data_IF_788770421603
#
_entry.id   IF_788770421603
#
_cell.length_a   1.000
_cell.length_b   1.000
_cell.length_c   1.000
_cell.angle_alpha   90.00
_cell.angle_beta   90.00
_cell.angle_gamma   90.00
#
_symmetry.space_group_name_H-M   'P 1'
#
loop_
_entity.id
_entity.type
_entity.pdbx_description
1 polymer ?
#
# COMPACT_ATOMS: atom_id res chain seq x y z
N UNK A 1 1.70 -27.22 45.65
CA UNK A 1 3.17 -27.08 45.36
C UNK A 1 3.15 -28.61 44.48
N UNK A 2 2.82 -27.83 42.67
CA UNK A 2 2.57 -29.03 41.78
C UNK A 2 3.77 -28.68 40.75
N UNK A 3 4.68 -29.55 40.56
CA UNK A 3 5.53 -29.22 39.83
C UNK A 3 5.23 -29.46 37.93
N UNK A 4 6.24 -28.21 37.25
CA UNK A 4 6.38 -27.91 35.94
C UNK A 4 5.93 -28.88 35.19
N UNK A 5 5.28 -29.06 34.19
CA UNK A 5 5.35 -29.55 32.50
C UNK A 5 6.00 -28.47 31.84
N UNK A 6 7.24 -28.74 31.59
CA UNK A 6 7.95 -27.98 29.88
C UNK A 6 7.14 -28.56 28.95
N UNK A 7 6.93 -27.81 28.38
CA UNK A 7 6.42 -29.03 26.82
C UNK A 7 6.57 -27.34 25.99
N UNK A 8 8.45 -27.62 25.85
CA UNK A 8 9.18 -27.42 24.35
C UNK A 8 8.13 -28.00 23.52
N UNK A 9 7.45 -26.15 22.68
CA UNK A 9 7.39 -26.65 21.40
C UNK A 9 7.46 -25.44 20.49
N UNK A 10 8.91 -25.47 19.98
CA UNK A 10 8.67 -24.11 18.61
C UNK A 10 8.08 -24.32 18.16
N UNK A 11 7.50 -22.55 17.69
CA UNK A 11 6.86 -22.42 17.17
C UNK A 11 7.58 -20.92 16.22
N UNK A 12 8.32 -20.92 15.44
CA UNK A 12 8.60 -20.32 14.77
C UNK A 12 7.38 -18.95 14.23
N UNK A 13 7.22 -18.57 12.98
CA UNK A 13 5.89 -16.97 13.51
C UNK A 13 5.35 -18.31 12.16
N UNK A 14 3.98 -18.76 12.55
CA UNK A 14 3.25 -19.02 11.76
C UNK A 14 2.79 -17.87 10.39
N UNK A 15 3.82 -17.62 9.86
CA UNK A 15 2.94 -16.36 8.88
C UNK A 15 1.33 -17.64 8.61
N UNK A 16 0.07 -16.95 8.74
CA UNK A 16 -0.88 -17.23 8.57
C UNK A 16 -0.62 -17.34 6.50
N UNK A 17 -1.28 -18.37 6.03
CA UNK A 17 -1.38 -18.18 4.69
C UNK A 17 -2.28 -17.54 3.90
N UNK A 18 -3.29 -16.92 5.14
CA UNK A 18 -4.20 -15.90 4.78
C UNK A 18 -3.78 -14.54 5.37
N UNK A 19 -2.56 -14.26 4.92
CA UNK A 19 -2.47 -12.92 4.92
C UNK A 19 -1.41 -12.40 3.82
N UNK A 20 -1.71 -11.36 3.12
CA UNK A 20 -1.31 -10.83 2.13
C UNK A 20 -0.13 -10.88 1.47
N UNK A 21 0.52 -11.19 0.87
CA UNK A 21 1.63 -10.59 0.28
C UNK A 21 1.59 -8.99 -0.40
N UNK A 22 3.28 -8.66 -0.38
CA UNK A 22 3.17 -7.53 -1.16
C UNK A 22 2.73 -7.89 -2.89
N UNK A 23 3.69 -8.31 -3.30
CA UNK A 23 2.92 -9.28 -4.62
C UNK A 23 1.52 -8.80 -4.62
N UNK A 24 0.91 -9.95 -4.03
CA UNK A 24 -0.84 -10.15 -4.25
C UNK A 24 -1.04 -8.22 -3.91
N UNK A 25 -0.92 -7.84 -3.00
CA UNK A 25 -1.45 -6.29 -2.55
C UNK A 25 -1.36 -5.64 -3.72
N UNK A 26 0.08 -5.43 -4.49
CA UNK A 26 0.41 -4.71 -5.85
C UNK A 26 -0.23 -5.38 -6.73
N UNK A 27 -0.52 -6.59 -7.34
CA UNK A 27 -1.15 -6.83 -8.38
C UNK A 27 -2.83 -6.32 -8.38
N UNK A 28 -3.27 -6.96 -6.80
CA UNK A 28 -4.58 -5.91 -6.21
C UNK A 28 -4.55 -4.38 -7.02
N UNK A 29 -3.87 -3.89 -6.52
CA UNK A 29 -3.67 -2.23 -7.01
C UNK A 29 -3.57 -2.16 -8.37
N UNK A 30 -2.95 -2.78 -9.22
CA UNK A 30 -2.51 -2.79 -10.52
C UNK A 30 -4.34 -3.50 -11.15
N UNK A 31 -4.73 -4.26 -10.81
CA UNK A 31 -5.82 -4.54 -11.34
C UNK A 31 -7.24 -3.63 -11.04
N UNK A 32 -7.21 -2.82 -10.48
CA UNK A 32 -7.78 -2.03 -9.98
C UNK A 32 -7.84 -0.49 -10.82
N UNK A 33 -6.95 0.06 -10.68
CA UNK A 33 -5.75 1.22 -11.08
C UNK A 33 -6.27 1.25 -12.65
N UNK A 34 -5.89 -0.22 -13.48
CA UNK A 34 -6.19 -0.27 -14.88
C UNK A 34 -7.45 -0.77 -15.15
N UNK A 35 -8.15 -1.08 -14.29
CA UNK A 35 -9.92 -1.80 -14.97
C UNK A 35 -10.30 -0.04 -14.31
N UNK A 36 -9.98 0.58 -14.00
CA UNK A 36 -10.43 1.99 -13.68
C UNK A 36 -10.33 2.68 -15.22
N UNK A 37 -8.95 2.87 -15.26
CA UNK A 37 -8.19 3.74 -16.54
C UNK A 37 -9.12 2.99 -17.94
N UNK A 38 -9.52 1.89 -17.82
CA UNK A 38 -10.14 1.67 -18.97
C UNK A 38 -11.65 1.51 -18.96
N UNK A 39 -11.66 2.04 -17.72
CA UNK A 39 -13.06 2.53 -17.97
C UNK A 39 -13.54 4.11 -18.14
N UNK A 40 -12.66 4.90 -18.31
CA UNK A 40 -11.93 6.41 -18.25
C UNK A 40 -11.26 6.31 -19.99
N UNK A 41 -11.59 7.35 -20.77
CA UNK A 41 -10.58 7.67 -22.33
C UNK A 41 -9.49 8.22 -21.84
N UNK A 42 -8.66 7.52 -22.70
CA UNK A 42 -7.24 7.75 -22.50
C UNK A 42 -6.63 9.15 -22.11
N UNK A 43 -7.17 10.09 -22.92
CA UNK A 43 -7.27 11.51 -23.36
C UNK A 43 -7.45 12.60 -22.28
N UNK A 44 -8.85 12.02 -21.69
CA UNK A 44 -9.27 12.63 -20.32
C UNK A 44 -7.76 12.14 -18.79
N UNK A 45 -7.12 10.85 -19.25
CA UNK A 45 -6.28 10.79 -17.86
C UNK A 45 -4.84 11.90 -18.19
N UNK A 46 -4.43 12.25 -18.96
CA UNK A 46 -3.57 12.87 -18.81
C UNK A 46 -4.16 15.13 -18.77
N UNK A 47 -4.95 15.24 -19.29
CA UNK A 47 -5.58 16.08 -19.21
C UNK A 47 -6.41 16.62 -18.45
N UNK A 48 -7.25 15.43 -17.79
CA UNK A 48 -7.79 16.09 -16.67
C UNK A 48 -7.35 15.56 -15.68
N UNK A 49 -6.66 14.30 -15.11
CA UNK A 49 -7.05 13.97 -14.41
C UNK A 49 -5.08 14.24 -13.78
N UNK A 50 -4.09 14.55 -14.94
CA UNK A 50 -2.93 15.51 -14.82
C UNK A 50 -1.82 13.96 -14.48
N UNK A 51 -2.12 13.13 -15.32
CA UNK A 51 -1.20 11.82 -15.43
C UNK A 51 -0.17 12.81 -15.90
N UNK A 52 1.48 12.22 -16.00
CA UNK A 52 2.33 12.09 -16.94
C UNK A 52 2.09 10.70 -18.11
N UNK A 53 2.37 11.52 -19.58
CA UNK A 53 2.40 10.32 -20.20
C UNK A 53 2.76 9.15 -20.42
N UNK A 54 3.71 8.91 -19.03
CA UNK A 54 4.90 7.99 -18.98
C UNK A 54 3.55 7.08 -17.74
N UNK A 55 2.95 7.54 -17.09
CA UNK A 55 2.22 7.10 -15.97
C UNK A 55 0.89 6.49 -16.47
N UNK A 56 0.44 7.39 -17.68
CA UNK A 56 -1.04 7.37 -18.24
C UNK A 56 -0.78 5.72 -18.73
N UNK A 57 0.66 5.70 -19.61
CA UNK A 57 0.88 4.45 -20.32
C UNK A 57 1.00 3.24 -19.10
N UNK A 58 1.77 3.29 -18.32
CA UNK A 58 1.95 2.71 -17.19
C UNK A 58 0.66 1.94 -16.21
N UNK A 59 -0.19 3.08 -16.36
CA UNK A 59 -1.42 2.40 -16.12
C UNK A 59 -2.25 1.69 -16.65
N UNK A 60 -2.44 1.63 -18.08
CA UNK A 60 -2.90 1.05 -18.96
C UNK A 60 -2.19 -0.25 -19.33
N UNK A 61 -0.76 -0.38 -19.30
CA UNK A 61 0.21 -1.89 -19.19
C UNK A 61 0.20 -2.35 -17.54
N UNK A 62 -0.67 -1.54 -16.49
CA UNK A 62 -1.03 -2.30 -16.03
C UNK A 62 0.71 -2.54 -14.55
N UNK A 63 1.23 -1.87 -15.42
CA UNK A 63 2.64 -1.24 -14.17
C UNK A 63 2.62 0.14 -13.71
N UNK A 64 1.97 -0.47 -12.39
CA UNK A 64 1.70 0.62 -11.56
C UNK A 64 2.42 0.69 -10.42
N UNK A 65 3.44 0.21 -10.17
CA UNK A 65 4.51 -0.26 -9.23
C UNK A 65 4.85 1.36 -8.99
N UNK A 66 5.53 1.89 -9.15
CA UNK A 66 6.13 3.14 -9.19
C UNK A 66 4.64 4.44 -9.33
N UNK A 67 3.79 4.41 -9.83
CA UNK A 67 2.96 5.15 -9.83
C UNK A 67 2.65 5.69 -8.35
N UNK A 68 2.31 7.09 -8.10
CA UNK A 68 2.00 7.71 -6.56
C UNK A 68 0.80 7.23 -6.62
N UNK A 69 0.57 6.98 -4.77
CA UNK A 69 -0.98 6.48 -4.66
C UNK A 69 -1.86 8.02 -4.86
N UNK A 70 -1.13 9.12 -4.85
CA UNK A 70 -2.51 10.02 -5.28
C UNK A 70 -2.82 10.29 -7.00
N UNK A 71 -1.50 9.71 -7.64
CA UNK A 71 -2.13 8.99 -9.21
C UNK A 71 -3.22 8.26 -9.26
N UNK A 72 -2.90 6.98 -8.45
CA UNK A 72 -3.86 6.05 -8.24
C UNK A 72 -4.95 6.47 -7.64
N UNK A 73 -5.16 7.01 -6.81
CA UNK A 73 -6.63 7.35 -6.48
C UNK A 73 -7.32 8.64 -7.17
N UNK A 74 -6.34 9.59 -7.96
CA UNK A 74 -7.17 10.21 -8.95
C UNK A 74 -7.64 9.65 -10.37
N UNK A 75 -7.31 8.59 -10.77
CA UNK A 75 -7.16 7.11 -11.86
C UNK A 75 -8.84 7.05 -11.33
N UNK A 76 -8.84 6.52 -10.04
CA UNK A 76 -10.24 5.64 -9.12
C UNK A 76 -11.40 6.83 -9.34
N UNK A 77 -10.93 8.06 -9.09
CA UNK A 77 -12.02 9.03 -9.14
C UNK A 77 -12.27 9.29 -10.62
N UNK A 78 -11.50 9.48 -11.30
CA UNK A 78 -12.09 9.85 -12.62
C UNK A 78 -12.96 8.90 -12.95
N UNK A 79 -12.69 7.46 -12.79
CA UNK A 79 -13.30 6.34 -12.82
C UNK A 79 -15.00 6.25 -12.20
N UNK A 80 -14.72 6.88 -10.86
CA UNK A 80 -16.10 7.20 -10.30
C UNK A 80 -16.50 8.45 -9.45
N UNK A 81 -17.61 8.95 -9.84
CA UNK A 81 -17.53 10.78 -9.77
C UNK A 81 -17.93 10.84 -8.18
N UNK A 82 -18.51 9.66 -7.79
CA UNK A 82 -18.79 9.58 -5.88
C UNK A 82 -17.70 9.68 -4.80
N UNK A 83 -16.22 9.43 -5.73
CA UNK A 83 -15.42 9.25 -5.19
C UNK A 83 -14.71 10.20 -5.21
N UNK A 84 -13.90 10.64 -4.01
CA UNK A 84 -12.54 12.01 -3.61
C UNK A 84 -11.16 11.47 -3.66
N UNK A 85 -10.49 11.84 -4.91
CA UNK A 85 -8.95 11.06 -4.25
C UNK A 85 -8.28 11.87 -3.23
N UNK A 86 -8.72 12.97 -2.84
CA UNK A 86 -7.64 13.81 -1.70
C UNK A 86 -8.24 12.44 -0.46
N UNK A 87 -9.39 12.14 -0.25
CA UNK A 87 -10.09 11.61 0.89
C UNK A 87 -9.86 10.06 0.82
N UNK A 88 -9.53 9.62 -0.59
CA UNK A 88 -9.10 7.96 -0.62
C UNK A 88 -7.49 8.11 0.10
N UNK A 89 -6.87 8.76 -0.45
CA UNK A 89 -5.11 9.14 0.12
C UNK A 89 -5.06 9.63 1.67
N UNK A 90 -6.00 10.17 2.16
CA UNK A 90 -6.54 10.55 3.67
C UNK A 90 -6.72 9.20 4.09
N UNK A 91 -8.08 8.45 3.87
CA UNK A 91 -8.15 6.82 4.92
C UNK A 91 -7.34 6.15 4.50
N UNK A 92 -6.34 5.92 3.35
CA UNK A 92 -4.91 4.65 3.08
C UNK A 92 -4.27 5.36 4.51
N UNK A 93 -3.64 6.11 4.69
CA UNK A 93 -2.53 6.77 5.67
C UNK A 93 -3.32 6.72 6.94
N UNK A 94 -4.48 6.99 7.32
CA UNK A 94 -5.09 6.79 8.37
C UNK A 94 -5.08 5.24 8.95
N UNK A 95 -5.45 4.78 7.71
CA UNK A 95 -5.59 2.85 7.81
C UNK A 95 -4.52 2.23 8.11
N UNK A 96 -3.31 3.14 7.22
CA UNK A 96 -1.88 2.46 7.93
C UNK A 96 -1.64 2.62 9.56
N UNK A 97 -1.59 3.71 9.58
CA UNK A 97 -1.09 4.49 10.86
C UNK A 97 -1.99 3.79 12.28
N UNK A 98 -3.51 3.35 11.91
CA UNK A 98 -4.24 2.54 12.77
C UNK A 98 -3.22 1.19 12.62
N UNK A 99 -3.53 0.69 11.70
CA UNK A 99 -2.87 -0.97 11.59
C UNK A 99 -1.26 -0.85 12.22
N UNK A 100 -0.45 0.13 12.01
CA UNK A 100 0.83 0.14 12.68
C UNK A 100 0.79 0.24 14.31
N UNK A 101 -0.54 1.27 14.44
CA UNK A 101 -0.68 0.89 16.00
C UNK A 101 -1.42 -0.22 16.67
N UNK A 102 -1.62 -0.91 16.12
CA UNK A 102 -2.57 -2.23 16.50
C UNK A 102 -1.60 -3.42 16.42
N UNK A 103 -0.62 -3.38 15.79
CA UNK A 103 0.63 -4.33 15.38
C UNK A 103 1.75 -4.09 15.95
N UNK A 104 1.45 -2.82 16.81
CA UNK A 104 2.86 -2.41 17.59
C UNK A 104 4.15 -1.86 16.62
N UNK A 105 3.90 -1.47 15.83
CA UNK A 105 5.05 -1.62 14.73
C UNK A 105 5.47 0.36 14.90
N UNK A 106 6.70 0.26 14.68
CA UNK A 106 7.40 2.05 14.74
C UNK A 106 8.18 1.53 12.97
N UNK A 107 8.21 2.92 12.91
CA UNK A 107 8.85 2.94 11.08
C UNK A 107 9.66 2.32 10.61
N UNK A 108 10.79 2.58 11.74
CA UNK A 108 12.24 1.52 11.60
C UNK A 108 12.14 0.07 11.38
N UNK A 109 11.22 -0.24 12.29
CA UNK A 109 10.43 -2.16 12.12
C UNK A 109 10.40 -1.96 10.39
N UNK A 110 9.53 -0.84 9.90
CA UNK A 110 8.99 -1.56 8.60
C UNK A 110 9.82 -1.41 7.53
N UNK A 111 10.99 0.10 7.82
CA UNK A 111 11.72 0.40 6.66
C UNK A 111 12.66 -1.13 6.79
N UNK A 112 13.30 -1.72 7.67
CA UNK A 112 13.85 -2.67 8.06
C UNK A 112 13.41 -4.10 7.46
N UNK A 113 12.11 -4.04 6.96
CA UNK A 113 10.95 -4.88 6.20
C UNK A 113 10.60 -5.35 5.29
N UNK A 114 10.95 -3.71 4.80
CA UNK A 114 10.41 -3.20 2.99
C UNK A 114 11.46 -3.60 1.80
N UNK A 115 11.60 -4.01 0.83
CA UNK A 115 12.62 -3.89 -0.33
C UNK A 115 12.82 -2.25 -0.54
N UNK A 116 11.81 -1.66 -0.46
CA UNK A 116 12.27 -0.07 -1.21
C UNK A 116 13.31 -0.15 -0.17
N UNK A 117 14.63 1.13 -0.41
CA UNK A 117 15.27 1.78 0.02
C UNK A 117 14.90 3.30 0.76
N UNK A 118 13.99 3.03 1.85
CA UNK A 118 13.40 3.92 2.56
C UNK A 118 13.95 3.74 3.80
N UNK A 119 14.61 4.54 4.45
CA UNK A 119 14.89 5.14 5.95
C UNK A 119 13.49 4.72 7.01
N UNK A 120 13.78 4.91 8.06
CA UNK A 120 12.33 4.87 8.93
C UNK A 120 11.84 6.61 8.45
N UNK A 121 12.44 7.98 8.60
CA UNK A 121 12.33 8.97 8.24
C UNK A 121 11.28 9.45 7.39
N UNK A 122 11.77 8.47 6.36
CA UNK A 122 11.14 8.38 5.08
C UNK A 122 9.77 7.56 5.06
N UNK A 123 9.84 6.76 5.38
CA UNK A 123 8.61 5.70 5.91
C UNK A 123 7.58 7.26 6.69
N UNK A 124 8.15 7.45 7.40
CA UNK A 124 7.43 8.45 8.51
C UNK A 124 6.79 9.71 7.42
N UNK A 125 7.57 10.36 6.74
CA UNK A 125 6.80 11.38 5.74
C UNK A 125 6.15 10.81 4.98
N UNK A 126 6.04 9.80 4.40
CA UNK A 126 5.16 9.00 3.57
C UNK A 126 3.89 8.78 3.98
N UNK A 127 3.44 8.68 4.88
CA UNK A 127 2.93 8.12 6.18
C UNK A 127 2.05 9.30 6.64
N UNK A 128 2.91 10.25 6.72
CA UNK A 128 2.03 12.31 7.26
C UNK A 128 1.77 13.06 5.66
N UNK A 129 2.07 12.33 4.76
CA UNK A 129 1.86 12.80 3.42
C UNK A 129 2.69 14.20 3.36
N UNK A 130 3.86 13.84 3.72
CA UNK A 130 5.05 15.16 3.24
C UNK A 130 5.86 14.65 2.36
N UNK A 131 5.88 13.53 1.88
CA UNK A 131 6.15 12.71 0.64
C UNK A 131 5.16 12.19 0.22
N UNK A 132 5.63 11.98 -1.12
CA UNK A 132 4.75 11.01 -2.12
C UNK A 132 5.44 9.55 -2.08
N UNK A 133 4.06 8.61 -1.50
CA UNK A 133 4.27 7.26 -1.64
C UNK A 133 3.79 6.35 -2.53
N UNK A 134 5.00 5.15 -3.39
CA UNK A 134 3.58 4.70 -4.61
C UNK A 134 3.54 3.39 -4.21
N UNK A 135 2.68 3.55 -5.23
CA UNK A 135 1.49 2.13 -4.92
C UNK A 135 2.58 0.59 -4.31
N UNK A 136 3.76 0.83 -5.14
CA UNK A 136 4.67 -0.42 -4.71
C UNK A 136 5.11 -0.70 -3.23
N UNK A 137 5.50 0.24 -2.65
CA UNK A 137 6.05 1.46 -1.02
C UNK A 137 4.65 0.64 -0.80
N UNK A 138 3.42 1.50 -0.83
CA UNK A 138 2.28 0.97 -0.25
C UNK A 138 2.04 0.10 0.23
N UNK A 139 2.16 -1.19 -0.81
CA UNK A 139 1.76 -2.60 -0.77
C UNK A 139 2.75 -3.28 0.07
N UNK A 140 4.29 -2.72 0.16
CA UNK A 140 5.25 -3.23 1.17
C UNK A 140 4.80 -3.01 2.46
N UNK A 141 4.55 -1.87 2.65
CA UNK A 141 4.41 -1.48 3.77
C UNK A 141 2.93 -2.15 4.42
N UNK A 142 1.49 -2.30 3.52
CA UNK A 142 0.59 -2.92 4.22
C UNK A 142 0.92 -4.34 4.16
N UNK A 143 1.56 -4.77 3.38
CA UNK A 143 1.61 -6.15 4.14
C UNK A 143 2.85 -6.82 4.98
N UNK A 144 3.70 -5.66 5.35
CA UNK A 144 4.26 -5.86 6.57
C UNK A 144 3.10 -5.76 7.63
N UNK A 145 2.43 -4.84 7.83
CA UNK A 145 1.51 -4.10 8.78
C UNK A 145 0.03 -5.30 9.24
N UNK A 146 -0.22 -5.97 8.14
CA UNK A 146 -1.41 -7.25 7.95
C UNK A 146 -0.64 -8.43 8.74
N UNK A 147 0.73 -9.04 8.56
CA UNK A 147 1.38 -9.88 8.85
C UNK A 147 1.69 -9.86 10.17
N UNK A 148 1.66 -8.70 11.14
CA UNK A 148 1.57 -8.61 12.24
C UNK A 148 0.65 -8.17 13.37
N UNK A 149 -0.76 -8.10 12.41
CA UNK A 149 -1.94 -8.25 13.08
C UNK A 149 -1.67 -9.92 14.02
N UNK A 150 -2.24 -9.12 15.32
CA UNK A 150 -2.35 -10.81 16.19
C UNK A 150 -3.68 -11.39 15.84
#
# INVERSE_FOLDING_TARGET
MFHEVVDGRGDGPHVDADEPTAPELLAAFEAMVSDAAASVDADPLVDEVGLSEADANAVHDGDVTALSLADGAAVLAAANPDRDADAMVAEVRDHLLMGMATAVLDVDAIAAKIDADLTGQEVQQALEGRTAMTLGQLAEILAVIERRKP
#
